data_IF_004519436936
#
_entry.id   IF_004519436936
#
_cell.length_a   1.000
_cell.length_b   1.000
_cell.length_c   1.000
_cell.angle_alpha   90.00
_cell.angle_beta   90.00
_cell.angle_gamma   90.00
#
_symmetry.space_group_name_H-M   'P 1'
#
loop_
_entity.id
_entity.type
_entity.pdbx_description
1 polymer ?
#
# COMPACT_ATOMS: atom_id res chain seq x y z
N UNK A 1 17.68 30.65 -44.42
CA UNK A 1 17.85 30.81 -43.19
C UNK A 1 16.95 29.97 -42.25
N UNK A 2 17.76 28.71 -41.81
CA UNK A 2 17.39 27.43 -40.41
C UNK A 2 16.75 28.37 -39.70
N UNK A 3 15.39 27.80 -39.35
CA UNK A 3 14.20 28.47 -38.60
C UNK A 3 14.53 27.34 -37.63
N UNK A 4 14.40 28.24 -36.58
CA UNK A 4 15.17 28.14 -34.54
C UNK A 4 13.22 26.94 -34.56
N UNK A 5 13.09 25.79 -35.15
CA UNK A 5 11.82 25.28 -34.45
C UNK A 5 12.22 24.75 -32.94
N UNK A 6 11.81 25.50 -31.89
CA UNK A 6 11.88 25.35 -30.32
C UNK A 6 11.04 23.97 -30.50
N UNK A 7 11.95 22.89 -29.95
CA UNK A 7 11.74 21.96 -29.27
C UNK A 7 11.10 21.62 -27.96
N UNK A 8 9.81 21.46 -27.89
CA UNK A 8 8.79 20.90 -26.53
C UNK A 8 9.67 20.67 -25.72
N UNK A 9 9.85 21.06 -24.64
CA UNK A 9 10.56 20.45 -23.36
C UNK A 9 9.87 19.43 -22.56
N UNK A 10 9.95 18.24 -22.36
CA UNK A 10 8.88 17.53 -21.69
C UNK A 10 9.48 16.96 -20.14
N UNK A 11 10.13 17.84 -20.17
CA UNK A 11 11.73 17.76 -18.59
C UNK A 11 10.15 17.59 -17.61
N UNK A 12 9.74 18.25 -17.64
CA UNK A 12 8.50 19.11 -16.27
C UNK A 12 7.78 17.89 -16.43
N UNK A 13 6.95 17.34 -17.49
CA UNK A 13 5.97 15.83 -17.43
C UNK A 13 6.38 14.95 -17.28
N UNK A 14 7.91 14.40 -17.76
CA UNK A 14 8.57 13.46 -16.99
C UNK A 14 8.91 13.06 -15.62
N UNK A 15 8.78 14.59 -15.18
CA UNK A 15 9.22 14.54 -13.56
C UNK A 15 8.10 14.26 -12.71
N UNK A 16 7.17 14.75 -13.32
CA UNK A 16 6.10 14.61 -12.76
C UNK A 16 5.39 12.99 -12.80
N UNK A 17 5.82 12.07 -13.94
CA UNK A 17 5.32 11.19 -14.15
C UNK A 17 6.26 9.86 -12.72
N UNK A 18 7.52 10.33 -13.10
CA UNK A 18 8.19 9.96 -12.04
C UNK A 18 8.13 10.12 -10.59
N UNK A 19 7.87 11.13 -10.39
CA UNK A 19 7.42 11.24 -8.91
C UNK A 19 5.83 9.96 -8.46
N UNK A 20 4.95 10.44 -9.98
CA UNK A 20 3.77 9.61 -9.34
C UNK A 20 4.02 8.11 -9.30
N UNK A 21 5.01 7.65 -10.33
CA UNK A 21 5.35 6.17 -10.12
C UNK A 21 5.86 5.87 -8.54
N UNK A 22 6.84 7.09 -8.19
CA UNK A 22 7.37 6.58 -7.15
C UNK A 22 6.53 6.60 -5.77
N UNK A 23 5.69 7.55 -6.08
CA UNK A 23 4.10 7.39 -5.14
C UNK A 23 3.61 5.98 -4.65
N UNK A 24 2.95 5.44 -5.86
CA UNK A 24 2.40 4.30 -5.69
C UNK A 24 3.17 3.14 -5.54
N UNK A 25 4.37 3.05 -5.62
CA UNK A 25 5.11 2.12 -5.26
C UNK A 25 5.24 1.78 -3.84
N UNK A 26 5.75 3.07 -3.23
CA UNK A 26 5.60 3.23 -1.62
C UNK A 26 4.51 3.05 -1.20
N UNK A 27 3.63 2.90 -1.57
CA UNK A 27 1.71 2.33 -1.24
C UNK A 27 1.81 1.28 -1.33
N UNK A 28 2.10 0.70 -2.31
CA UNK A 28 2.28 -0.64 -2.75
C UNK A 28 2.66 -1.78 -1.74
N UNK A 29 4.34 -1.28 -1.56
CA UNK A 29 5.41 -1.73 -0.43
C UNK A 29 4.57 -1.25 0.82
N UNK A 30 4.05 -0.41 0.94
CA UNK A 30 3.45 -0.25 2.66
C UNK A 30 2.63 -0.98 2.80
N UNK A 31 1.83 -1.44 1.71
CA UNK A 31 0.16 -2.24 1.35
C UNK A 31 1.13 -4.01 1.65
N UNK A 32 1.64 -4.43 1.03
CA UNK A 32 2.70 -5.42 1.16
C UNK A 32 3.50 -5.87 2.48
N UNK A 33 3.55 -4.92 3.22
CA UNK A 33 4.19 -4.64 4.42
C UNK A 33 6.14 -4.79 4.30
N UNK A 34 6.08 -4.85 3.05
CA UNK A 34 7.80 -4.21 2.83
C UNK A 34 8.19 -3.23 3.73
N UNK A 35 7.32 -2.46 3.62
CA UNK A 35 8.11 -1.08 4.57
C UNK A 35 7.25 -0.31 5.51
N UNK A 36 7.38 0.16 6.32
CA UNK A 36 6.46 0.33 7.45
C UNK A 36 6.62 2.04 7.65
N UNK A 37 6.13 2.70 6.82
CA UNK A 37 6.28 4.37 6.63
C UNK A 37 5.23 5.05 7.89
N UNK A 38 3.95 4.32 7.26
CA UNK A 38 2.60 4.97 8.31
C UNK A 38 2.27 3.97 9.18
N UNK A 39 2.54 4.26 10.43
CA UNK A 39 1.97 4.06 11.24
C UNK A 39 0.22 3.44 11.75
N UNK A 40 -0.16 2.38 11.18
CA UNK A 40 -1.95 1.74 11.63
C UNK A 40 -2.70 1.64 10.40
N UNK A 41 -1.26 2.15 8.84
CA UNK A 41 -2.04 1.84 7.82
C UNK A 41 -2.23 0.14 7.73
N UNK A 42 -1.20 -0.66 8.12
CA UNK A 42 -1.89 -2.21 8.45
C UNK A 42 -2.76 -2.76 9.32
N UNK A 43 -3.66 -2.21 9.81
CA UNK A 43 -4.42 -2.44 11.39
C UNK A 43 -5.15 -3.35 10.58
N UNK A 44 -5.84 -2.92 9.43
CA UNK A 44 -6.82 -3.77 8.67
C UNK A 44 -6.65 -5.52 8.24
N UNK A 45 -5.39 -5.67 7.62
CA UNK A 45 -4.57 -6.91 7.66
C UNK A 45 -4.72 -8.08 8.98
N UNK A 46 -3.90 -7.34 9.59
CA UNK A 46 -3.92 -7.82 10.75
C UNK A 46 -5.08 -8.24 11.87
N UNK A 47 -6.40 -7.28 11.56
CA UNK A 47 -7.48 -8.10 12.12
C UNK A 47 -8.32 -9.13 11.11
N UNK A 48 -8.07 -8.93 9.99
CA UNK A 48 -8.52 -10.39 9.04
C UNK A 48 -7.94 -11.85 9.26
N UNK A 49 -6.38 -11.62 9.28
CA UNK A 49 -5.78 -12.64 9.86
C UNK A 49 -6.10 -13.39 11.17
N UNK A 50 -6.51 -12.49 12.12
CA UNK A 50 -7.34 -13.06 13.53
C UNK A 50 -8.44 -13.53 13.24
N UNK A 51 -9.01 -13.03 12.27
CA UNK A 51 -10.31 -13.27 11.85
C UNK A 51 -10.50 -15.15 11.32
N UNK A 52 -9.79 -14.94 10.56
CA UNK A 52 -9.48 -16.75 10.11
C UNK A 52 -8.91 -17.60 11.07
N UNK A 53 -8.70 -17.37 12.63
CA UNK A 53 -9.11 -18.95 13.08
C UNK A 53 -10.81 -19.07 13.53
N UNK A 54 -10.84 -20.20 13.13
CA UNK A 54 -11.98 -20.69 13.04
C UNK A 54 -11.84 -20.94 15.06
N UNK A 55 -12.15 -19.80 15.83
CA UNK A 55 -12.55 -20.37 17.46
C UNK A 55 -13.56 -21.01 17.55
N UNK A 56 -13.19 -22.62 17.23
CA UNK A 56 -14.33 -23.62 17.76
C UNK A 56 -14.10 -24.39 19.32
N UNK A 57 -13.18 -23.85 19.99
CA UNK A 57 -12.56 -24.29 21.29
C UNK A 57 -12.71 -23.73 22.48
N UNK A 58 -14.07 -22.62 22.37
CA UNK A 58 -14.42 -22.29 23.75
C UNK A 58 -15.56 -21.79 24.04
N UNK A 59 -16.41 -23.35 23.64
CA UNK A 59 -17.63 -23.54 24.18
C UNK A 59 -18.32 -24.91 24.48
N UNK A 60 -17.26 -25.81 25.50
CA UNK A 60 -17.87 -27.00 26.46
C UNK A 60 -17.32 -27.07 27.75
N UNK A 61 -16.64 -26.09 28.31
CA UNK A 61 -16.25 -26.27 29.46
C UNK A 61 -17.13 -25.48 30.92
N UNK A 62 -18.44 -24.76 30.05
CA UNK A 62 -19.18 -24.46 31.53
C UNK A 62 -20.54 -25.13 31.15
N UNK A 63 -20.81 -26.12 31.61
CA UNK A 63 -21.91 -26.84 31.88
C UNK A 63 -21.55 -27.86 32.44
N UNK A 64 -21.01 -28.36 33.63
CA UNK A 64 -21.89 -29.21 34.72
C UNK A 64 -21.40 -29.52 35.62
N UNK A 65 -22.57 -29.16 36.57
CA UNK A 65 -22.34 -29.26 38.18
C UNK A 65 -21.93 -30.60 38.78
#
# INVERSE_FOLDING_TARGET
MPRLVGKRSHTGENITVFITFVAIAGVLLEYFGVIHIVPGFDRDRRNFELQSYPTNEQSIEQTHQ
#
